data_IF_506966121313
#
_entry.id   IF_506966121313
#
_cell.length_a   1.000
_cell.length_b   1.000
_cell.length_c   1.000
_cell.angle_alpha   90.00
_cell.angle_beta   90.00
_cell.angle_gamma   90.00
#
_symmetry.space_group_name_H-M   'P 1'
#
loop_
_entity.id
_entity.type
_entity.pdbx_description
1 polymer ?
#
# COMPACT_ATOMS: atom_id res chain seq x y z
N UNK A 1 -26.40 -12.78 3.37
CA UNK A 1 -24.75 -12.21 3.27
C UNK A 1 -24.09 -13.26 4.27
N UNK A 2 -23.06 -13.44 3.01
CA UNK A 2 -21.93 -14.33 3.68
C UNK A 2 -21.09 -13.56 4.52
N UNK A 3 -20.97 -13.71 5.91
CA UNK A 3 -19.97 -13.11 6.80
C UNK A 3 -18.55 -13.36 6.36
N UNK A 4 -17.96 -12.52 5.58
CA UNK A 4 -16.53 -12.53 5.47
C UNK A 4 -15.54 -13.36 6.78
N UNK A 5 -15.31 -14.08 6.37
CA UNK A 5 -13.80 -14.70 7.61
C UNK A 5 -12.91 -14.17 7.80
N UNK A 6 -12.83 -13.25 8.79
CA UNK A 6 -11.77 -12.68 9.07
C UNK A 6 -10.47 -13.82 9.89
N UNK A 7 -9.10 -13.51 9.93
CA UNK A 7 -8.20 -14.42 10.24
C UNK A 7 -8.06 -14.01 11.79
N UNK A 8 -7.95 -15.38 12.58
CA UNK A 8 -8.02 -15.33 13.95
C UNK A 8 -6.46 -15.64 14.88
N UNK A 9 -6.89 -15.28 16.03
CA UNK A 9 -5.91 -15.86 16.88
C UNK A 9 -5.63 -17.26 16.97
N UNK A 10 -5.12 -17.88 16.95
CA UNK A 10 -5.53 -19.33 17.32
C UNK A 10 -4.92 -19.81 18.76
N UNK A 11 -5.56 -19.96 19.81
CA UNK A 11 -5.56 -20.31 20.86
C UNK A 11 -5.25 -21.54 21.56
N UNK A 12 -5.77 -22.63 20.73
CA UNK A 12 -5.68 -23.59 21.37
C UNK A 12 -4.65 -24.84 20.75
N UNK A 13 -3.90 -24.20 20.24
CA UNK A 13 -2.63 -24.96 19.54
C UNK A 13 -2.63 -25.94 18.26
N UNK A 14 -4.12 -26.07 18.00
CA UNK A 14 -4.28 -26.78 16.63
C UNK A 14 -3.96 -26.40 15.31
N UNK A 15 -3.22 -26.24 14.59
CA UNK A 15 -2.72 -25.56 13.08
C UNK A 15 -1.71 -26.51 12.98
N UNK A 16 -1.98 -26.35 11.16
CA UNK A 16 -0.77 -27.07 10.07
C UNK A 16 0.89 -26.21 10.85
N UNK A 17 1.73 -27.07 11.59
CA UNK A 17 2.84 -26.37 11.60
C UNK A 17 3.71 -26.18 10.26
N UNK A 18 3.81 -27.10 9.30
CA UNK A 18 4.47 -26.87 7.93
C UNK A 18 3.94 -25.69 6.98
N UNK A 19 2.65 -25.41 7.35
CA UNK A 19 1.71 -24.06 6.94
C UNK A 19 2.27 -22.91 7.69
N UNK A 20 2.98 -22.72 8.82
CA UNK A 20 2.91 -21.94 9.67
C UNK A 20 4.22 -21.27 9.33
N UNK A 21 4.53 -19.61 9.63
CA UNK A 21 5.90 -19.19 9.48
C UNK A 21 6.19 -17.93 10.52
N UNK A 22 6.87 -17.82 11.03
CA UNK A 22 7.60 -17.26 12.29
C UNK A 22 8.02 -15.72 11.89
N UNK A 23 7.41 -14.56 12.00
CA UNK A 23 7.68 -13.43 11.98
C UNK A 23 7.96 -12.44 13.10
N UNK A 24 8.31 -11.40 13.14
CA UNK A 24 8.80 -10.58 13.71
C UNK A 24 7.29 -10.61 14.95
N UNK A 25 6.28 -9.92 14.77
CA UNK A 25 5.19 -9.88 14.96
C UNK A 25 3.75 -11.28 15.29
N UNK A 26 4.86 -11.97 15.55
CA UNK A 26 3.83 -13.73 15.40
C UNK A 26 3.97 -14.58 14.61
N UNK A 27 3.75 -16.09 14.43
CA UNK A 27 3.15 -16.81 13.61
C UNK A 27 2.14 -16.87 13.12
N UNK A 28 2.30 -16.98 11.43
CA UNK A 28 1.23 -16.82 10.30
C UNK A 28 0.85 -18.15 10.19
N UNK A 29 -0.29 -19.27 9.69
CA UNK A 29 -0.15 -20.09 9.50
C UNK A 29 -0.97 -19.52 8.14
N UNK A 30 -0.64 -20.21 7.04
CA UNK A 30 -1.19 -19.80 5.66
C UNK A 30 -2.30 -21.18 5.10
N UNK A 31 -2.20 -21.04 3.98
CA UNK A 31 -3.46 -22.13 2.93
C UNK A 31 -2.89 -22.66 2.06
N UNK A 32 -2.82 -24.09 1.79
CA UNK A 32 -2.04 -24.84 0.53
C UNK A 32 -3.26 -24.94 -0.52
N UNK A 33 -3.19 -24.67 -2.05
CA UNK A 33 -3.78 -24.55 -2.68
C UNK A 33 -2.62 -25.50 -3.90
N UNK A 34 -2.87 -27.03 -4.23
CA UNK A 34 -1.75 -27.38 -5.27
C UNK A 34 -0.62 -27.62 -4.32
N UNK A 35 0.19 -26.74 -5.26
CA UNK A 35 1.86 -26.69 -4.34
C UNK A 35 2.40 -25.44 -4.12
N UNK A 36 1.57 -24.05 -4.05
CA UNK A 36 1.32 -23.17 -4.14
C UNK A 36 0.88 -22.63 -2.12
N UNK A 37 1.59 -22.35 -1.74
CA UNK A 37 1.12 -21.66 0.05
C UNK A 37 1.18 -20.41 -0.12
N UNK A 38 -0.19 -19.99 0.08
CA UNK A 38 -0.57 -18.68 0.44
C UNK A 38 -0.92 -18.21 2.02
N UNK A 39 -0.14 -16.85 2.19
CA UNK A 39 -0.79 -16.49 3.44
C UNK A 39 -1.29 -14.28 3.18
N UNK A 40 -2.71 -14.57 3.61
CA UNK A 40 -3.50 -13.95 3.28
C UNK A 40 -3.92 -12.74 4.75
N UNK A 41 -3.73 -11.76 4.30
CA UNK A 41 -4.05 -10.71 5.49
C UNK A 41 -3.15 -10.57 6.66
N UNK A 42 -1.73 -10.84 6.50
CA UNK A 42 -0.59 -10.13 7.49
C UNK A 42 -0.61 -8.86 7.83
N UNK A 43 -0.95 -8.44 9.08
CA UNK A 43 -0.39 -7.30 9.18
C UNK A 43 0.51 -6.50 9.19
N UNK A 44 1.43 -5.11 8.76
CA UNK A 44 2.68 -5.36 8.67
C UNK A 44 2.88 -3.63 9.59
N UNK A 45 1.94 -3.02 10.53
CA UNK A 45 2.00 -2.38 11.59
C UNK A 45 1.61 -2.93 12.91
N UNK A 46 2.03 -2.34 13.57
CA UNK A 46 1.82 -1.99 15.45
C UNK A 46 0.95 -2.19 15.93
N UNK A 47 -0.12 -1.33 14.62
CA UNK A 47 -1.30 -0.87 15.65
C UNK A 47 -2.21 -0.21 13.57
N UNK A 48 -3.29 -0.26 13.53
CA UNK A 48 -4.15 0.13 12.16
C UNK A 48 -4.26 1.61 12.69
N UNK A 49 -4.26 2.67 11.43
CA UNK A 49 -4.35 3.53 11.35
C UNK A 49 -5.83 4.45 11.73
N UNK A 50 -6.45 3.69 12.20
CA UNK A 50 -7.96 3.70 13.58
C UNK A 50 -8.04 4.92 14.55
N UNK A 51 -9.29 5.93 14.20
CA UNK A 51 -9.26 6.78 15.21
C UNK A 51 -8.33 7.85 15.68
N UNK A 52 -7.47 7.71 16.47
CA UNK A 52 -6.47 9.00 16.59
C UNK A 52 -5.35 8.92 16.22
N UNK A 53 -5.06 7.43 15.71
CA UNK A 53 -4.33 7.20 14.84
C UNK A 53 -4.74 7.55 13.08
N UNK A 54 -5.82 7.73 12.58
CA UNK A 54 -6.15 8.12 11.31
C UNK A 54 -4.62 9.54 10.82
N UNK A 55 -4.81 9.62 10.05
CA UNK A 55 -3.51 10.27 9.43
C UNK A 55 -2.52 10.33 9.62
N UNK A 56 -1.91 9.56 11.12
CA UNK A 56 -0.48 9.45 11.49
C UNK A 56 0.36 8.37 10.90
N UNK A 57 1.64 8.55 10.81
CA UNK A 57 2.32 7.24 10.13
C UNK A 57 2.32 6.17 10.48
N UNK A 58 2.57 5.19 9.79
CA UNK A 58 2.13 3.94 10.36
C UNK A 58 3.80 3.71 11.44
N UNK A 59 3.30 2.70 12.97
CA UNK A 59 3.70 2.22 13.64
C UNK A 59 4.43 0.61 13.42
N UNK A 60 5.57 0.88 13.90
CA UNK A 60 6.52 -0.16 13.78
C UNK A 60 5.33 -1.61 13.96
N UNK A 61 5.67 -2.68 14.05
CA UNK A 61 5.27 -4.17 14.37
C UNK A 61 6.30 -4.34 15.86
N UNK A 62 5.45 -4.87 16.99
CA UNK A 62 6.71 -5.32 17.66
C UNK A 62 6.36 -6.52 18.18
N UNK A 63 7.95 -7.07 18.77
CA UNK A 63 7.51 -8.98 18.61
C UNK A 63 6.73 -9.52 19.26
N UNK A 64 5.70 -10.26 18.78
CA UNK A 64 4.86 -10.92 19.19
C UNK A 64 5.41 -12.70 19.32
N UNK A 65 4.65 -13.72 19.93
CA UNK A 65 4.79 -14.93 20.17
C UNK A 65 3.16 -15.73 19.80
N UNK A 66 1.79 -14.95 19.23
CA UNK A 66 0.59 -15.42 19.02
C UNK A 66 1.11 -15.96 17.83
N UNK A 67 -0.09 -16.97 17.75
CA UNK A 67 -0.11 -17.67 16.58
C UNK A 67 -1.59 -17.63 15.55
N UNK A 68 -1.69 -16.80 14.63
CA UNK A 68 -2.48 -16.47 13.58
C UNK A 68 -3.13 -17.35 12.45
N UNK A 69 -4.23 -17.12 12.08
CA UNK A 69 -4.47 -17.31 11.07
C UNK A 69 -3.99 -16.24 9.64
N UNK A 70 -3.76 -16.95 8.59
CA UNK A 70 -3.51 -16.00 7.74
C UNK A 70 -4.19 -16.34 6.33
N UNK A 71 -5.59 -16.97 6.18
CA UNK A 71 -6.12 -17.24 5.23
C UNK A 71 -7.11 -16.78 4.90
N UNK A 72 -7.53 -15.25 4.88
CA UNK A 72 -8.88 -14.51 4.28
C UNK A 72 -7.83 -13.46 4.11
N UNK A 73 -8.09 -12.50 3.10
CA UNK A 73 -7.78 -11.44 2.34
C UNK A 73 -8.31 -10.39 3.52
N UNK A 74 -7.64 -9.01 3.66
CA UNK A 74 -7.86 -8.38 5.04
C UNK A 74 -8.62 -7.09 4.41
N UNK A 75 -9.36 -6.30 5.02
CA UNK A 75 -9.99 -5.33 4.61
C UNK A 75 -9.58 -4.03 3.81
N UNK A 76 -9.86 -3.47 2.29
CA UNK A 76 -9.42 -2.65 1.75
C UNK A 76 -9.32 -1.42 2.56
N UNK A 77 -8.69 -0.45 2.24
CA UNK A 77 -8.98 0.90 2.62
C UNK A 77 -10.09 1.32 1.79
N UNK A 78 -11.22 2.22 2.66
CA UNK A 78 -12.56 2.92 2.90
C UNK A 78 -11.99 4.05 0.96
N UNK A 79 -13.04 3.30 0.18
CA UNK A 79 -13.06 3.82 -0.96
C UNK A 79 -14.48 3.89 -1.63
N UNK A 80 -14.60 4.78 -2.49
CA UNK A 80 -15.68 5.02 -3.04
C UNK A 80 -16.79 4.05 -3.92
N UNK A 81 -15.29 3.54 -4.70
CA UNK A 81 -15.26 2.34 -5.69
C UNK A 81 -16.07 1.40 -5.14
N UNK A 82 -17.04 1.05 -5.20
CA UNK A 82 -17.51 -0.75 -4.55
C UNK A 82 -16.55 -1.85 -5.73
N UNK A 83 -15.74 -2.02 -5.49
CA UNK A 83 -15.19 -3.15 -5.75
C UNK A 83 -15.09 -4.67 -4.53
N UNK A 84 -15.47 -4.39 -3.42
CA UNK A 84 -15.44 -5.07 -2.30
C UNK A 84 -16.70 -4.31 -1.60
N UNK A 85 -17.04 -4.98 -0.35
CA UNK A 85 -17.68 -4.49 0.79
C UNK A 85 -16.68 -4.68 2.12
N UNK A 86 -16.10 -5.13 1.93
CA UNK A 86 -15.10 -5.40 2.94
C UNK A 86 -14.10 -4.27 3.26
N UNK A 87 -14.53 -2.98 3.82
CA UNK A 87 -13.78 -1.67 3.77
C UNK A 87 -13.36 -1.48 5.25
N UNK A 88 -12.77 -0.85 5.12
CA UNK A 88 -12.54 -0.18 6.69
C UNK A 88 -10.63 0.08 6.61
N UNK A 89 -10.87 1.26 7.83
CA UNK A 89 -9.32 1.93 7.99
C UNK A 89 -8.38 1.26 8.38
N UNK A 90 -8.90 -0.03 9.20
CA UNK A 90 -8.21 -1.27 9.36
C UNK A 90 -7.62 -1.96 8.24
N UNK A 91 -6.82 -1.32 7.52
CA UNK A 91 -6.82 -1.91 6.01
C UNK A 91 -4.97 -2.23 5.49
N UNK A 92 -4.08 -2.16 6.87
CA UNK A 92 -2.81 -2.16 6.42
C UNK A 92 -2.07 -3.37 6.75
N UNK A 93 -2.49 -4.29 5.60
CA UNK A 93 -2.16 -5.71 5.30
C UNK A 93 -1.28 -5.76 4.38
N UNK A 94 -0.79 -7.37 3.83
CA UNK A 94 0.15 -7.57 2.95
C UNK A 94 -0.45 -8.89 3.13
N UNK A 95 0.01 -9.61 1.65
CA UNK A 95 -0.24 -11.43 1.67
C UNK A 95 1.10 -11.52 0.44
N UNK A 96 1.73 -12.74 0.78
CA UNK A 96 2.78 -13.51 0.74
C UNK A 96 2.45 -14.82 0.08
N UNK A 97 2.71 -15.04 -1.49
CA UNK A 97 2.64 -16.61 -1.68
C UNK A 97 4.34 -17.07 -1.82
N UNK A 98 3.64 -18.53 -2.32
CA UNK A 98 5.24 -19.22 -2.54
C UNK A 98 4.86 -20.30 -2.95
N UNK A 99 6.00 -21.37 -3.74
CA UNK A 99 5.76 -22.55 -3.80
C UNK A 99 5.94 -23.79 -2.62
N UNK A 100 5.37 -24.45 -2.41
CA UNK A 100 5.48 -25.47 -1.42
C UNK A 100 6.80 -26.17 -1.92
N UNK A 101 7.83 -26.39 -2.05
CA UNK A 101 8.89 -26.66 -2.04
C UNK A 101 10.28 -27.09 -0.97
N UNK A 102 11.07 -27.53 -0.78
CA UNK A 102 12.47 -27.72 0.26
C UNK A 102 13.29 -26.88 -0.23
N UNK A 103 13.70 -26.07 -1.61
CA UNK A 103 14.36 -25.60 -1.77
C UNK A 103 15.43 -25.24 -0.72
N UNK A 104 16.73 -24.44 -0.25
CA UNK A 104 17.37 -23.79 0.87
C UNK A 104 17.85 -22.92 0.08
N UNK A 105 17.68 -22.61 -1.59
CA UNK A 105 17.88 -21.17 -1.94
C UNK A 105 16.72 -20.26 -1.99
N UNK A 106 17.46 -19.03 -1.38
CA UNK A 106 16.76 -18.18 -1.21
C UNK A 106 16.52 -17.41 -2.94
N UNK A 107 14.91 -17.25 -2.41
CA UNK A 107 14.32 -16.54 -4.34
C UNK A 107 13.91 -15.48 -4.43
N UNK A 108 14.04 -14.72 -5.39
CA UNK A 108 14.02 -13.30 -5.68
C UNK A 108 12.35 -12.59 -4.83
N UNK A 109 12.14 -11.87 -4.72
CA UNK A 109 10.76 -11.29 -4.10
C UNK A 109 10.28 -10.60 -4.98
N UNK A 110 8.72 -10.88 -5.58
CA UNK A 110 7.90 -9.48 -6.30
C UNK A 110 7.50 -8.76 -5.41
N UNK A 111 7.55 -7.41 -4.93
CA UNK A 111 6.41 -6.49 -3.69
C UNK A 111 5.03 -6.14 -5.26
N UNK A 112 4.33 -6.08 -4.98
CA UNK A 112 3.22 -5.37 -5.82
C UNK A 112 2.44 -4.19 -4.99
N UNK A 113 2.24 -3.51 -5.47
CA UNK A 113 1.75 -2.15 -5.28
C UNK A 113 0.86 -2.01 -6.23
N UNK A 114 -1.12 -1.77 -6.03
CA UNK A 114 -1.68 -1.65 -6.66
C UNK A 114 -1.90 -0.04 -7.13
N UNK A 115 -2.54 -0.07 -8.28
CA UNK A 115 -2.88 1.41 -9.21
C UNK A 115 -4.13 1.72 -8.19
N UNK A 116 -4.97 2.47 -9.07
CA UNK A 116 -6.74 3.12 -8.88
C UNK A 116 -6.08 4.66 -8.49
N UNK A 117 -5.51 5.37 -9.07
CA UNK A 117 -5.59 6.36 -9.14
C UNK A 117 -5.64 7.44 -7.42
N UNK A 118 -4.93 6.41 -6.84
CA UNK A 118 -4.17 6.63 -5.13
C UNK A 118 -5.59 6.68 -4.38
N UNK A 119 -7.23 6.02 -4.96
CA UNK A 119 -8.23 6.25 -4.66
C UNK A 119 -8.99 5.15 -4.46
N UNK A 120 -8.77 4.34 -5.27
CA UNK A 120 -9.53 2.79 -5.32
C UNK A 120 -8.33 1.73 -5.22
N UNK A 121 -8.71 0.31 -5.15
CA UNK A 121 -7.95 -0.83 -5.39
C UNK A 121 -7.47 -1.26 -4.23
N UNK A 122 -6.87 -2.31 -4.01
CA UNK A 122 -6.51 -3.08 -2.48
C UNK A 122 -6.15 -4.53 -3.09
N UNK A 123 -5.34 -5.29 -2.09
CA UNK A 123 -5.01 -6.47 -2.47
C UNK A 123 -5.96 -7.65 -1.94
N UNK A 124 -6.97 -6.88 -1.99
CA UNK A 124 -7.91 -8.51 -1.61
C UNK A 124 -9.02 -8.65 -2.63
N UNK A 125 -8.50 -7.91 -4.01
CA UNK A 125 -9.56 -8.60 -5.08
C UNK A 125 -8.90 -9.66 -5.65
N UNK A 126 -9.55 -10.29 -6.34
CA UNK A 126 -9.25 -11.49 -7.18
C UNK A 126 -7.93 -11.47 -7.83
N UNK A 127 -8.19 -10.26 -9.06
CA UNK A 127 -7.02 -9.45 -9.64
C UNK A 127 -5.99 -9.40 -9.76
N UNK A 128 -5.46 -9.51 -8.24
CA UNK A 128 -4.17 -9.21 -7.62
C UNK A 128 -3.95 -10.60 -6.27
N UNK A 129 -4.37 -11.75 -6.96
CA UNK A 129 -4.44 -12.92 -6.34
C UNK A 129 -2.95 -13.63 -7.14
N UNK A 130 -1.97 -13.38 -6.77
CA UNK A 130 -0.77 -14.19 -6.95
C UNK A 130 -0.24 -15.75 -6.98
N UNK A 131 -1.72 -16.47 -6.83
CA UNK A 131 -1.38 -18.11 -6.56
C UNK A 131 -1.12 -18.50 -8.43
N UNK A 132 -1.70 -18.05 -9.44
CA UNK A 132 -1.00 -18.14 -10.77
C UNK A 132 0.61 -17.61 -11.26
N UNK A 133 0.66 -16.80 -10.30
CA UNK A 133 2.10 -16.15 -10.76
C UNK A 133 2.72 -17.33 -10.50
N UNK A 134 2.67 -17.88 -8.79
CA UNK A 134 3.55 -18.41 -7.89
C UNK A 134 3.67 -19.97 -8.65
N UNK A 135 3.05 -20.38 -9.16
CA UNK A 135 2.78 -21.71 -9.85
C UNK A 135 3.36 -21.53 -11.08
N UNK A 136 3.32 -20.44 -11.80
CA UNK A 136 4.44 -20.69 -13.14
C UNK A 136 5.41 -19.83 -13.15
N UNK A 137 6.33 -19.46 -11.54
CA UNK A 137 7.56 -18.89 -11.24
C UNK A 137 7.50 -19.53 -9.86
N UNK A 138 7.63 -20.58 -9.82
CA UNK A 138 7.76 -20.99 -8.75
C UNK A 138 9.35 -20.87 -8.20
N UNK A 139 10.10 -20.53 -8.61
CA UNK A 139 11.66 -19.67 -8.09
C UNK A 139 11.40 -18.52 -7.55
N UNK A 140 10.21 -17.65 -7.14
CA UNK A 140 10.06 -16.22 -6.85
C UNK A 140 9.36 -16.69 -5.38
N UNK A 141 8.96 -15.70 -4.94
CA UNK A 141 8.15 -15.15 -4.00
C UNK A 141 7.33 -14.14 -3.95
N UNK A 142 5.98 -14.02 -4.16
CA UNK A 142 5.06 -12.67 -4.71
C UNK A 142 4.64 -12.44 -3.22
N UNK A 143 4.50 -11.32 -3.09
CA UNK A 143 3.83 -10.11 -2.14
C UNK A 143 3.21 -9.17 -2.33
N UNK A 144 1.62 -8.77 -2.27
CA UNK A 144 0.86 -7.77 -2.34
C UNK A 144 0.66 -7.32 -1.35
N UNK A 145 0.87 -5.70 -1.17
CA UNK A 145 1.10 -4.66 0.08
C UNK A 145 -0.16 -3.47 -0.68
N UNK A 146 -1.18 -3.73 0.61
CA UNK A 146 -2.24 -2.23 0.69
C UNK A 146 -1.52 -0.96 1.58
N UNK A 147 -2.34 -0.05 1.50
CA UNK A 147 -1.98 1.49 1.57
C UNK A 147 -3.04 2.00 1.87
N UNK A 148 -3.01 3.19 2.58
CA UNK A 148 -4.29 4.19 2.56
C UNK A 148 -4.51 4.42 1.31
N UNK A 149 -5.63 5.05 1.10
CA UNK A 149 -6.36 6.11 -0.58
C UNK A 149 -7.15 7.17 0.22
N UNK A 150 -7.20 7.88 -1.03
CA UNK A 150 -7.92 9.26 -0.76
C UNK A 150 -7.56 9.96 0.30
N UNK A 151 -8.73 10.35 1.07
CA UNK A 151 -8.42 11.70 1.90
C UNK A 151 -7.99 10.72 2.99
N UNK A 152 -7.91 9.70 3.32
CA UNK A 152 -7.06 9.11 4.29
C UNK A 152 -6.06 8.60 4.34
N UNK A 153 -5.07 8.70 3.04
CA UNK A 153 -3.69 8.78 2.41
C UNK A 153 -2.98 9.95 2.14
N UNK A 154 -3.86 11.21 2.02
CA UNK A 154 -3.28 12.36 1.43
C UNK A 154 -3.67 13.15 1.51
N UNK A 155 -4.27 13.73 2.64
CA UNK A 155 -4.73 14.99 3.10
C UNK A 155 -3.41 15.96 3.95
N UNK A 156 -3.30 17.20 3.11
CA UNK A 156 -2.25 17.97 3.96
C UNK A 156 -3.34 18.98 5.21
N UNK A 157 -2.72 18.68 6.12
CA UNK A 157 -3.64 18.85 7.90
C UNK A 157 -2.43 19.65 8.55
N UNK A 158 -1.43 19.82 8.17
CA UNK A 158 -0.23 20.47 9.24
C UNK A 158 -0.89 22.22 9.45
N UNK A 159 -1.64 22.79 8.00
CA UNK A 159 -1.39 24.20 7.81
C UNK A 159 -3.10 24.68 9.14
N UNK A 160 -3.81 23.28 9.21
CA UNK A 160 -4.62 23.69 10.14
C UNK A 160 -4.41 23.86 11.45
N UNK A 161 -5.67 24.60 12.59
CA UNK A 161 -5.04 25.67 13.46
C UNK A 161 -4.56 24.00 14.77
N UNK A 162 -4.75 22.94 15.02
CA UNK A 162 -4.60 22.23 15.63
C UNK A 162 -3.82 20.92 14.89
N UNK A 163 -3.14 20.97 13.58
CA UNK A 163 -2.82 20.07 12.67
C UNK A 163 -1.16 20.48 13.13
N UNK A 164 -0.61 20.59 13.70
CA UNK A 164 0.73 20.68 14.19
C UNK A 164 1.27 19.36 14.16
N UNK A 165 0.73 18.57 14.38
CA UNK A 165 1.15 16.72 14.78
C UNK A 165 0.68 15.53 13.67
N UNK A 166 -0.27 16.63 12.09
CA UNK A 166 -0.18 15.74 11.25
C UNK A 166 0.81 16.04 10.19
N UNK A 167 2.38 16.46 10.15
CA UNK A 167 3.09 16.85 9.02
C UNK A 167 3.35 15.76 7.92
N UNK A 168 2.86 14.51 8.70
CA UNK A 168 3.30 13.28 7.06
C UNK A 168 2.00 13.22 6.43
N UNK A 169 0.66 13.70 6.93
CA UNK A 169 -0.83 13.25 6.58
C UNK A 169 -1.01 13.57 5.14
N UNK A 170 -0.15 14.18 4.11
CA UNK A 170 -0.75 14.41 3.17
C UNK A 170 0.01 13.21 2.15
N UNK A 171 1.15 12.30 2.71
CA UNK A 171 1.66 11.27 2.50
C UNK A 171 2.18 10.24 3.08
N UNK A 172 0.94 9.63 4.07
CA UNK A 172 1.37 8.43 4.66
C UNK A 172 0.95 7.40 4.15
N UNK A 173 0.10 7.74 2.99
CA UNK A 173 -0.15 6.48 2.16
C UNK A 173 1.29 5.79 1.70
N UNK A 174 2.18 6.75 1.30
CA UNK A 174 3.72 6.42 1.12
C UNK A 174 4.77 6.38 2.03
N UNK A 175 4.32 6.32 3.48
CA UNK A 175 5.10 5.67 4.19
C UNK A 175 4.36 4.40 4.75
N UNK A 176 3.08 4.04 5.00
CA UNK A 176 2.28 3.01 4.73
C UNK A 176 3.17 1.63 3.53
N UNK A 177 3.04 2.14 1.98
CA UNK A 177 3.95 1.66 1.21
C UNK A 177 5.74 1.23 1.95
N UNK A 178 6.60 1.87 2.60
CA UNK A 178 7.63 2.18 3.27
C UNK A 178 7.53 1.23 4.56
N UNK A 179 6.37 1.37 5.17
CA UNK A 179 6.36 -0.04 6.67
C UNK A 179 6.09 -1.29 6.02
N UNK A 180 5.35 -1.19 4.80
CA UNK A 180 5.56 -2.85 4.14
C UNK A 180 6.54 -3.21 3.22
N UNK A 181 7.23 -2.41 2.55
CA UNK A 181 8.71 -2.73 2.14
C UNK A 181 9.66 -2.96 3.51
N UNK A 182 9.50 -2.25 4.38
CA UNK A 182 10.14 -2.58 5.81
C UNK A 182 9.68 -4.42 6.60
N UNK A 183 8.44 -4.31 6.72
CA UNK A 183 7.92 -5.84 7.07
C UNK A 183 8.67 -6.85 6.34
N UNK A 184 8.60 -6.75 5.05
CA UNK A 184 9.01 -7.37 3.89
C UNK A 184 10.49 -7.64 4.23
N UNK A 185 11.03 -6.63 3.77
CA UNK A 185 12.73 -7.12 4.48
C UNK A 185 13.05 -7.69 5.52
N UNK A 186 12.64 -7.49 6.37
CA UNK A 186 13.00 -8.32 7.90
C UNK A 186 12.19 -9.56 8.14
N UNK A 187 11.29 -9.89 7.66
CA UNK A 187 10.42 -11.05 7.55
C UNK A 187 10.42 -12.60 6.28
N UNK A 188 10.87 -12.02 4.91
CA UNK A 188 10.44 -12.20 3.85
C UNK A 188 11.65 -13.45 3.82
N UNK A 189 12.71 -13.83 4.52
CA UNK A 189 13.50 -14.71 4.51
C UNK A 189 12.74 -16.32 5.36
N UNK A 190 11.84 -15.72 6.03
CA UNK A 190 11.13 -16.96 6.93
C UNK A 190 10.32 -17.37 5.70
N UNK A 191 9.97 -17.07 4.84
CA UNK A 191 8.60 -17.25 3.83
C UNK A 191 10.03 -17.97 2.80
N UNK A 192 11.03 -18.18 2.28
CA UNK A 192 11.97 -18.85 1.32
C UNK A 192 12.77 -17.50 1.00
N UNK A 193 11.74 -16.09 0.43
CA UNK A 193 12.55 -15.30 0.03
C UNK A 193 13.95 -14.40 0.04
N UNK A 194 14.53 -14.04 -0.98
CA UNK A 194 15.66 -12.78 -0.47
C UNK A 194 15.42 -11.50 -0.42
N UNK A 195 15.60 -11.35 0.92
CA UNK A 195 15.66 -9.92 1.55
C UNK A 195 16.67 -8.98 1.28
N UNK A 196 17.84 -9.44 0.22
CA UNK A 196 18.57 -8.69 -1.00
C UNK A 196 18.48 -8.68 -2.27
N UNK A 197 17.19 -9.10 -3.02
CA UNK A 197 16.64 -9.67 -4.06
C UNK A 197 15.23 -9.03 -4.29
N UNK A 198 15.22 -7.76 -3.47
CA UNK A 198 13.42 -7.60 -3.63
C UNK A 198 13.50 -6.45 -5.02
N UNK A 199 12.31 -7.18 -6.09
CA UNK A 199 11.79 -5.58 -6.82
C UNK A 199 10.61 -5.27 -6.65
N UNK A 200 10.12 -3.85 -6.35
CA UNK A 200 8.91 -3.31 -6.42
C UNK A 200 8.47 -3.31 -7.83
N UNK A 201 7.06 -3.67 -7.62
CA UNK A 201 6.22 -3.29 -9.33
C UNK A 201 5.03 -3.32 -9.03
N UNK A 202 4.71 -1.82 -9.80
CA UNK A 202 3.07 -1.22 -9.91
C UNK A 202 3.00 -0.90 -11.31
N UNK A 203 1.39 -0.82 -11.41
CA UNK A 203 1.09 -0.22 -12.80
C UNK A 203 0.15 1.41 -12.24
N UNK A 204 0.03 2.28 -13.40
CA UNK A 204 -0.89 3.18 -12.96
C UNK A 204 0.12 4.07 -11.43
N UNK A 205 -1.07 4.41 -10.77
CA UNK A 205 -0.96 4.92 -9.62
C UNK A 205 0.22 4.02 -8.37
N UNK A 206 0.32 2.52 -8.58
CA UNK A 206 1.41 2.06 -8.28
C UNK A 206 2.85 2.08 -8.76
N UNK A 207 2.84 2.32 -10.32
CA UNK A 207 4.01 2.63 -10.78
C UNK A 207 4.24 4.40 -10.50
N UNK A 208 3.65 5.27 -10.62
CA UNK A 208 3.91 5.82 -9.03
C UNK A 208 4.32 6.22 -8.22
N UNK A 209 4.19 5.51 -7.19
CA UNK A 209 4.00 4.93 -5.72
C UNK A 209 5.66 4.20 -5.94
N UNK A 210 6.37 3.27 -7.29
CA UNK A 210 7.08 2.23 -7.27
C UNK A 210 8.22 3.36 -7.56
N UNK A 211 8.23 4.17 -8.82
CA UNK A 211 9.12 5.57 -8.67
C UNK A 211 9.16 6.85 -7.52
N UNK A 212 8.12 6.80 -6.73
CA UNK A 212 8.40 7.71 -5.62
C UNK A 212 9.53 7.04 -4.64
N UNK A 213 8.93 5.71 -4.05
CA UNK A 213 9.66 4.80 -3.28
C UNK A 213 10.74 5.20 -2.96
N UNK A 214 12.03 5.20 -4.17
CA UNK A 214 13.49 5.53 -4.16
C UNK A 214 13.84 6.91 -3.74
N UNK A 215 13.09 7.68 -3.68
CA UNK A 215 13.15 9.17 -3.42
C UNK A 215 12.90 9.29 -1.59
N UNK A 216 12.24 9.09 -1.11
CA UNK A 216 11.71 8.53 0.46
C UNK A 216 12.93 8.50 1.23
N UNK A 217 13.59 9.35 2.05
CA UNK A 217 14.39 8.62 2.99
C UNK A 217 14.44 7.61 3.27
N UNK A 218 15.36 6.56 3.44
CA UNK A 218 15.63 5.29 3.93
C UNK A 218 14.97 4.06 3.34
N UNK A 219 14.21 4.38 2.19
CA UNK A 219 13.33 3.24 1.84
C UNK A 219 13.98 2.66 0.68
N UNK A 220 14.92 3.46 -0.08
CA UNK A 220 15.98 2.50 -0.89
C UNK A 220 16.86 1.09 -0.26
N UNK A 221 16.63 1.07 1.14
CA UNK A 221 17.85 -0.27 1.70
C UNK A 221 16.88 -1.57 1.04
N UNK A 222 15.47 -1.40 1.06
CA UNK A 222 14.74 -2.55 1.12
C UNK A 222 14.14 -3.34 0.01
N UNK A 223 14.67 -2.22 -1.08
CA UNK A 223 14.71 -3.02 -2.79
C UNK A 223 15.94 -2.54 -3.78
N UNK A 224 16.11 -3.08 -4.54
CA UNK A 224 16.92 -3.11 -5.61
C UNK A 224 16.80 -2.70 -7.22
N UNK A 225 15.09 -3.34 -7.37
CA UNK A 225 14.97 -2.99 -8.71
C UNK A 225 13.04 -2.58 -8.60
N UNK A 226 13.10 -1.61 -9.41
CA UNK A 226 11.71 -0.83 -9.82
C UNK A 226 10.87 -1.58 -11.38
N UNK A 227 9.98 -2.28 -11.15
CA UNK A 227 9.00 -1.99 -12.94
C UNK A 227 7.99 -1.10 -12.72
N UNK A 228 8.40 -0.36 -13.25
CA UNK A 228 7.34 1.06 -13.54
C UNK A 228 6.40 0.82 -14.55
N UNK A 229 4.89 0.48 -14.68
CA UNK A 229 3.93 0.04 -15.95
C UNK A 229 2.91 1.38 -15.88
N UNK A 230 3.00 1.67 -16.90
CA UNK A 230 1.82 3.42 -17.12
C UNK A 230 2.20 4.32 -15.70
N UNK A 231 3.26 4.48 -15.53
CA UNK A 231 2.87 5.70 -14.03
C UNK A 231 4.54 6.45 -13.90
N UNK A 232 5.08 7.83 -13.32
CA UNK A 232 5.86 8.14 -12.90
C UNK A 232 5.72 9.39 -11.84
N UNK A 233 7.22 9.24 -11.38
CA UNK A 233 7.12 10.31 -10.19
C UNK A 233 6.45 11.63 -10.16
N UNK A 234 5.62 12.35 -11.56
CA UNK A 234 5.15 13.22 -11.59
C UNK A 234 3.45 13.17 -11.67
N UNK A 235 3.33 11.99 -11.26
CA UNK A 235 1.51 11.97 -10.26
C UNK A 235 1.65 12.39 -9.40
N UNK A 236 1.96 14.06 -8.79
CA UNK A 236 2.14 14.16 -7.39
C UNK A 236 1.59 15.73 -7.98
N UNK A 237 0.74 16.11 -6.36
CA UNK A 237 0.23 18.07 -6.15
C UNK A 237 1.85 18.56 -5.42
N UNK A 238 1.50 19.90 -6.09
CA UNK A 238 2.15 21.06 -5.10
C UNK A 238 1.49 20.98 -3.55
N UNK A 239 2.34 21.43 -3.18
CA UNK A 239 1.62 22.03 -1.26
C UNK A 239 0.83 22.31 -1.45
N UNK A 240 0.81 23.75 -2.51
CA UNK A 240 -0.56 24.91 -2.30
C UNK A 240 -1.67 23.67 -3.01
N UNK A 241 -1.54 22.91 -4.69
CA UNK A 241 -2.73 22.20 -4.71
C UNK A 241 -3.42 21.31 -3.74
N UNK A 242 -2.72 20.37 -2.42
CA UNK A 242 -3.22 19.34 -1.13
C UNK A 242 -3.89 20.91 -0.67
N UNK A 243 -3.14 21.34 -0.31
CA UNK A 243 -4.01 22.77 0.66
C UNK A 243 -4.93 23.12 0.39
N UNK A 244 -5.56 23.24 -0.83
CA UNK A 244 -6.89 23.65 -1.83
C UNK A 244 -7.48 22.44 -1.29
N UNK A 245 -7.19 21.51 -1.71
CA UNK A 245 -8.16 20.71 -1.71
C UNK A 245 -8.58 19.64 -0.29
N UNK A 246 -7.82 20.07 0.39
CA UNK A 246 -8.17 20.23 2.18
C UNK A 246 -9.09 20.99 2.34
N UNK A 247 -9.22 22.31 1.87
CA UNK A 247 -9.83 23.25 2.30
C UNK A 247 -11.45 23.01 2.00
N UNK A 248 -11.29 22.41 0.21
CA UNK A 248 -12.19 22.78 -0.47
C UNK A 248 -13.00 21.24 0.61
N UNK A 249 -12.56 20.10 0.88
CA UNK A 249 -13.10 19.35 1.60
C UNK A 249 -13.72 19.37 3.19
N UNK A 250 -12.67 20.26 3.35
CA UNK A 250 -13.22 20.91 5.32
C UNK A 250 -14.23 21.58 4.81
N UNK A 251 -14.45 22.90 3.96
CA UNK A 251 -15.32 23.59 3.60
C UNK A 251 -16.98 22.73 3.94
N UNK A 252 -16.99 21.62 2.45
CA UNK A 252 -17.71 20.63 2.18
C UNK A 252 -18.66 20.01 3.77
N UNK A 253 -17.81 19.51 4.19
CA UNK A 253 -17.92 18.63 5.29
C UNK A 253 -17.70 19.47 6.60
N UNK A 254 -18.02 20.66 6.46
CA UNK A 254 -18.38 21.72 7.59
C UNK A 254 -17.21 21.98 9.12
N UNK A 255 -16.67 21.38 8.59
CA UNK A 255 -15.41 20.95 9.61
C UNK A 255 -14.09 22.36 9.77
N UNK A 256 -13.57 22.52 11.00
CA UNK A 256 -12.93 23.68 10.78
C UNK A 256 -11.21 23.19 11.38
N UNK A 257 -10.91 22.08 12.23
CA UNK A 257 -9.87 21.78 12.77
C UNK A 257 -9.65 20.11 12.64
N UNK A 258 -8.83 19.84 13.10
CA UNK A 258 -8.70 18.30 12.67
C UNK A 258 -9.17 17.20 14.02
N UNK A 259 -9.39 18.16 14.74
CA UNK A 259 -10.48 17.32 15.78
C UNK A 259 -11.92 17.69 15.65
N UNK A 260 -12.46 18.23 14.55
CA UNK A 260 -13.72 17.90 14.12
C UNK A 260 -13.20 16.97 12.49
N UNK A 261 -12.58 16.87 12.14
CA UNK A 261 -12.37 15.79 10.79
C UNK A 261 -11.89 14.34 11.41
N UNK A 262 -11.61 14.50 12.49
CA UNK A 262 -11.29 13.37 13.11
C UNK A 262 -12.73 12.37 13.11
N UNK A 263 -13.72 13.33 13.62
CA UNK A 263 -15.09 12.94 13.97
C UNK A 263 -16.13 12.28 12.77
N UNK A 264 -15.77 12.55 12.05
CA UNK A 264 -16.38 12.03 10.67
C UNK A 264 -16.03 10.76 10.55
N UNK A 265 -16.98 10.07 10.39
CA UNK A 265 -16.78 8.74 10.19
C UNK A 265 -16.09 8.31 8.53
N UNK A 266 -15.61 7.39 7.96
CA UNK A 266 -14.64 7.10 6.87
C UNK A 266 -15.38 6.88 5.72
N UNK A 267 -16.50 6.34 5.95
CA UNK A 267 -17.38 6.03 4.76
C UNK A 267 -18.45 8.05 4.17
N UNK A 268 -18.10 8.60 4.97
CA UNK A 268 -19.19 10.44 5.28
C UNK A 268 -17.85 10.97 4.46
N UNK A 269 -16.33 11.04 4.96
CA UNK A 269 -15.46 11.30 4.60
C UNK A 269 -15.15 11.25 2.88
N UNK A 270 -15.33 9.77 2.62
CA UNK A 270 -14.60 9.61 1.10
C UNK A 270 -15.72 9.91 0.37
N UNK A 271 -17.14 9.43 0.83
CA UNK A 271 -18.61 10.01 -0.25
C UNK A 271 -18.71 11.46 -0.40
N UNK A 272 -17.85 12.13 0.45
CA UNK A 272 -18.04 13.84 0.34
C UNK A 272 -16.49 14.03 -0.35
N UNK A 273 -15.38 13.09 -0.15
CA UNK A 273 -14.18 13.50 -1.14
C UNK A 273 -14.28 13.53 -2.32
N UNK A 274 -14.56 11.94 -2.55
CA UNK A 274 -15.60 11.83 -4.28
C UNK A 274 -16.39 12.68 -4.85
N UNK A 275 -17.39 13.30 -4.17
CA UNK A 275 -18.22 14.13 -4.72
C UNK A 275 -17.31 15.98 -5.01
N UNK A 276 -16.61 16.28 -4.18
CA UNK A 276 -15.90 17.56 -3.81
C UNK A 276 -14.96 18.00 -4.79
N UNK A 277 -13.91 16.56 -4.01
CA UNK A 277 -12.15 16.46 -4.79
C UNK A 277 -12.28 15.14 -5.31
N UNK A 278 -12.50 14.73 -6.09
CA UNK A 278 -12.67 13.89 -7.24
C UNK A 278 -11.21 14.04 -7.68
N UNK A 279 -9.85 13.07 -7.87
CA UNK A 279 -9.34 13.20 -8.93
C UNK A 279 -7.88 14.21 -8.38
N UNK A 280 -8.22 14.33 -7.18
CA UNK A 280 -7.06 15.63 -6.48
C UNK A 280 -6.34 15.36 -5.56
N UNK A 281 -6.75 13.85 -5.14
CA UNK A 281 -5.82 13.40 -3.53
C UNK A 281 -4.85 12.77 -4.13
N UNK A 282 -3.34 13.18 -4.60
CA UNK A 282 -2.50 12.79 -4.84
C UNK A 282 -1.02 12.81 -4.00
N UNK A 283 -0.17 12.30 -4.24
CA UNK A 283 1.02 12.28 -3.06
C UNK A 283 1.65 14.02 -3.40
N UNK A 284 2.01 14.38 -2.61
CA UNK A 284 2.66 15.71 -2.12
C UNK A 284 3.99 15.80 -2.40
N UNK A 285 4.24 16.66 -3.42
CA UNK A 285 6.08 17.46 -3.31
C UNK A 285 6.08 18.00 -2.37
N UNK A 286 6.07 18.01 -1.05
CA UNK A 286 6.36 18.22 0.34
C UNK A 286 8.01 19.01 0.86
N UNK A 287 9.00 18.80 0.14
CA UNK A 287 10.38 19.18 0.21
C UNK A 287 10.29 17.76 1.04
N UNK A 288 9.60 17.10 2.73
CA UNK A 288 10.41 16.32 3.10
C UNK A 288 10.14 14.38 3.04
N UNK A 289 8.58 14.21 2.77
CA UNK A 289 8.75 13.07 2.55
C UNK A 289 9.11 12.67 1.25
N UNK A 290 8.56 13.55 0.07
CA UNK A 290 9.07 13.78 -1.42
C UNK A 290 9.86 15.43 -2.04
N UNK A 291 10.61 15.22 -2.57
CA UNK A 291 11.54 16.02 -3.07
C UNK A 291 10.42 17.57 -3.70
N UNK A 292 10.89 18.69 -3.74
CA UNK A 292 10.01 19.12 -4.37
C UNK A 292 9.70 19.29 -6.10
N UNK A 293 11.31 18.89 -6.45
CA UNK A 293 11.01 18.78 -8.06
C UNK A 293 12.07 16.61 -7.53
N UNK A 294 10.89 15.86 -8.02
CA UNK A 294 11.38 14.26 -8.23
C UNK A 294 12.13 14.06 -9.49
N UNK A 295 11.94 14.69 -10.65
CA UNK A 295 13.06 14.74 -11.80
C UNK A 295 14.15 15.59 -11.49
N UNK A 296 14.27 16.49 -10.72
CA UNK A 296 15.62 16.91 -10.20
C UNK A 296 16.91 16.17 -9.08
N UNK A 297 15.77 15.45 -8.65
CA UNK A 297 16.18 14.61 -7.62
C UNK A 297 16.96 13.16 -8.39
N UNK A 298 16.11 12.72 -9.36
CA UNK A 298 16.39 11.63 -10.05
C UNK A 298 17.81 11.96 -11.18
N UNK A 299 17.65 13.09 -11.64
CA UNK A 299 18.93 14.00 -12.19
C UNK A 299 20.28 14.36 -11.47
N UNK A 300 19.82 14.12 -10.22
CA UNK A 300 20.73 14.31 -9.63
C UNK A 300 21.82 13.10 -8.60
N UNK A 301 21.04 11.85 -9.20
CA UNK A 301 21.73 10.32 -8.93
C UNK A 301 20.89 9.72 -7.54
N UNK A 302 19.25 10.25 -7.04
CA UNK A 302 18.66 9.87 -6.05
C UNK A 302 18.66 8.64 -5.79
N UNK A 303 18.67 7.66 -7.75
CA UNK A 303 18.03 6.33 -7.16
C UNK A 303 19.57 5.55 -8.43
N UNK A 304 20.34 5.85 -8.61
CA UNK A 304 21.52 5.57 -9.12
C UNK A 304 22.17 3.98 -9.18
N UNK A 305 21.63 3.68 -7.81
CA UNK A 305 21.96 2.17 -7.69
C UNK A 305 20.47 1.45 -7.68
N UNK A 306 19.42 1.54 -8.02
CA UNK A 306 18.50 1.09 -8.37
C UNK A 306 18.19 1.05 -9.71
N UNK A 307 17.61 -0.61 -10.44
CA UNK A 307 17.30 -1.29 -11.42
C UNK A 307 16.35 -0.57 -12.13
N UNK A 308 16.19 -0.18 -12.87
CA UNK A 308 14.35 0.25 -13.60
C UNK A 308 14.24 -0.24 -14.96
N UNK A 309 13.00 -1.23 -15.18
CA UNK A 309 12.24 -1.18 -15.94
C UNK A 309 11.33 -0.20 -15.81
N UNK A 310 10.92 0.58 -17.25
CA UNK A 310 9.90 1.79 -16.99
C UNK A 310 8.68 1.46 -18.69
N UNK A 311 7.89 1.47 -18.71
CA UNK A 311 6.97 1.46 -20.43
C UNK A 311 5.60 2.18 -19.59
N UNK A 312 4.74 2.14 -20.58
CA UNK A 312 3.83 2.80 -21.23
C UNK A 312 2.90 1.92 -21.82
N UNK A 313 1.60 1.62 -22.64
CA UNK A 313 0.69 1.74 -23.54
C UNK A 313 1.11 2.67 -24.70
N UNK A 314 0.94 2.33 -25.57
CA UNK A 314 1.27 3.12 -26.63
C UNK A 314 -0.05 4.05 -26.89
N UNK A 315 -1.19 3.51 -26.60
CA UNK A 315 -2.45 4.29 -26.71
C UNK A 315 -3.10 4.27 -25.16
N UNK A 316 -2.07 4.71 -24.20
CA UNK A 316 -2.44 4.84 -22.60
C UNK A 316 -3.30 5.77 -22.53
N UNK A 317 -3.81 6.80 -23.04
CA UNK A 317 -5.61 7.41 -23.05
C UNK A 317 -6.59 6.76 -23.51
N UNK A 318 -6.81 6.09 -24.07
CA UNK A 318 -7.86 5.23 -25.13
C UNK A 318 -9.15 4.89 -24.03
N UNK A 319 -8.56 4.59 -22.74
CA UNK A 319 -10.12 3.71 -21.77
C UNK A 319 -9.73 4.96 -20.96
N UNK A 320 -9.80 6.22 -21.27
CA UNK A 320 -10.14 7.53 -20.01
C UNK A 320 -10.78 8.15 -20.82
N UNK A 321 -10.57 8.50 -22.18
CA UNK A 321 -11.21 9.39 -23.13
C UNK A 321 -12.18 9.02 -24.30
N UNK A 322 -13.62 8.90 -23.72
CA UNK A 322 -14.49 7.73 -24.37
C UNK A 322 -15.24 8.71 -25.95
N UNK A 323 -14.65 10.14 -25.61
CA UNK A 323 -15.32 11.19 -26.58
C UNK A 323 -14.11 12.27 -27.30
N UNK A 324 -12.96 11.96 -27.43
CA UNK A 324 -11.95 12.93 -28.22
C UNK A 324 -12.43 12.49 -30.03
N UNK A 325 -13.22 13.26 -30.52
CA UNK A 325 -13.31 13.39 -31.62
C UNK A 325 -12.49 14.50 -32.29
N UNK A 326 -10.95 14.11 -32.91
CA UNK A 326 -10.12 14.88 -33.23
C UNK A 326 -10.69 15.64 -34.12
N UNK A 327 -10.64 17.03 -33.99
CA UNK A 327 -11.47 17.62 -35.40
C UNK A 327 -10.26 18.14 -36.14
#
# INVERSE_FOLDING_TARGET
MNEMNENKKITDGNYNQLLAVKCINGTFVGTKTDNIISYKGIPFVGQQPVGELRWKAPVDVMPDDGVYEACHFAKLSVQDISISNHQGEDCLYLNVWRADDTSAAKKPVMVWIHGGAFMAGGTGIDLFDCTNLAKEHPDMVFVTIAYRLGALGFLHLSHLPDGKDYQDAQNVALLDQKMALKWVHENIAAFGGDPDNVTIWGESAGAGSVTMQPLISGSRRYFKKVIAQSGAPSQTNSLEESIATTNDLMAALGCKTVADLVKVDARTLIDTAAGVVALRMFPVRDGRILPLDPWEAYANGAAKDITFLQGCNKDEMNCFVADWTVE
#
